data_IF_256085509246
#
_entry.id   IF_256085509246
#
_cell.length_a   1.000
_cell.length_b   1.000
_cell.length_c   1.000
_cell.angle_alpha   90.00
_cell.angle_beta   90.00
_cell.angle_gamma   90.00
#
_symmetry.space_group_name_H-M   'P 1'
#
loop_
_entity.id
_entity.type
_entity.pdbx_description
1 polymer ?
#
# COMPACT_ATOMS: atom_id res chain seq x y z
N UNK A 1 15.38 14.98 -22.66
CA UNK A 1 15.32 13.28 -22.78
C UNK A 1 14.34 12.37 -21.62
N UNK A 2 13.55 12.31 -22.13
CA UNK A 2 12.11 11.22 -20.91
C UNK A 2 13.51 10.07 -20.60
N UNK A 3 13.31 10.08 -19.48
CA UNK A 3 14.29 8.47 -18.74
C UNK A 3 13.81 7.27 -18.85
N UNK A 4 14.65 6.78 -19.84
CA UNK A 4 13.66 4.83 -20.05
C UNK A 4 13.79 4.50 -18.84
N UNK A 5 14.64 4.61 -17.71
CA UNK A 5 14.13 3.84 -16.45
C UNK A 5 13.08 3.85 -15.64
N UNK A 6 12.33 5.57 -16.22
CA UNK A 6 11.22 5.96 -15.53
C UNK A 6 9.69 4.92 -16.26
N UNK A 7 9.77 5.32 -17.59
CA UNK A 7 8.70 4.85 -18.44
C UNK A 7 8.88 3.05 -18.14
N UNK A 8 10.02 2.59 -18.11
CA UNK A 8 9.74 1.09 -17.88
C UNK A 8 9.05 0.92 -16.72
N UNK A 9 9.42 1.38 -15.96
CA UNK A 9 9.32 1.63 -14.40
C UNK A 9 7.44 1.76 -14.08
N UNK A 10 6.83 2.81 -15.06
CA UNK A 10 5.27 2.85 -14.79
C UNK A 10 4.87 1.66 -15.43
N UNK A 11 5.20 0.96 -17.16
CA UNK A 11 4.64 0.53 -17.77
C UNK A 11 4.72 -0.94 -17.00
N UNK A 12 5.90 -1.23 -16.42
CA UNK A 12 5.68 -2.38 -15.85
C UNK A 12 5.04 -2.75 -14.49
N UNK A 13 4.47 -1.02 -13.66
CA UNK A 13 4.00 -1.13 -12.91
C UNK A 13 2.24 -1.46 -13.09
N UNK A 14 2.04 -1.18 -14.49
CA UNK A 14 0.59 -1.75 -14.56
C UNK A 14 0.28 -3.24 -14.96
N UNK A 15 1.33 -3.43 -15.62
CA UNK A 15 1.84 -5.17 -16.19
C UNK A 15 1.54 -5.98 -15.03
N UNK A 16 2.68 -5.79 -14.23
CA UNK A 16 2.90 -6.25 -13.05
C UNK A 16 1.37 -6.38 -11.90
N UNK A 17 0.37 -5.18 -12.08
CA UNK A 17 -0.31 -5.00 -11.66
C UNK A 17 -1.89 -5.94 -11.62
N UNK A 18 -2.04 -6.11 -12.88
CA UNK A 18 -3.06 -6.93 -14.02
C UNK A 18 -2.52 -8.15 -13.74
N UNK A 19 -1.55 -8.91 -14.01
CA UNK A 19 -1.11 -10.33 -14.49
C UNK A 19 -0.26 -10.75 -13.43
N UNK A 20 0.30 -9.99 -12.35
CA UNK A 20 1.43 -10.42 -11.48
C UNK A 20 2.35 -10.85 -11.90
N UNK A 21 3.94 -11.26 -11.30
CA UNK A 21 5.02 -11.20 -11.42
C UNK A 21 4.61 -12.38 -12.64
N UNK A 22 4.18 -13.70 -12.29
CA UNK A 22 4.62 -14.87 -13.34
C UNK A 22 3.71 -14.67 -14.22
N UNK A 23 2.50 -13.84 -14.16
CA UNK A 23 2.30 -13.96 -15.70
C UNK A 23 2.44 -12.89 -16.57
N UNK A 24 3.05 -11.60 -16.62
CA UNK A 24 3.72 -11.30 -17.09
C UNK A 24 4.64 -11.47 -17.74
N UNK A 25 4.75 -10.64 -19.29
CA UNK A 25 5.94 -11.10 -20.26
C UNK A 25 6.61 -10.01 -20.17
N UNK A 26 8.01 -10.13 -20.44
CA UNK A 26 8.75 -8.52 -21.09
C UNK A 26 8.57 -8.36 -22.00
N UNK A 27 8.00 -8.97 -23.11
CA UNK A 27 7.32 -8.46 -24.31
C UNK A 27 6.36 -7.58 -24.02
N UNK A 28 5.70 -7.77 -23.55
CA UNK A 28 4.32 -6.74 -22.61
C UNK A 28 4.99 -5.81 -22.46
N UNK A 29 5.37 -5.66 -21.48
CA UNK A 29 5.69 -4.27 -20.94
C UNK A 29 6.74 -3.44 -21.77
N UNK A 30 7.64 -4.12 -22.98
CA UNK A 30 8.32 -3.29 -23.68
C UNK A 30 8.08 -2.93 -24.97
N UNK A 31 6.75 -3.65 -25.38
CA UNK A 31 5.43 -2.85 -26.27
C UNK A 31 4.61 -1.56 -25.22
N UNK A 32 4.16 -1.74 -24.06
CA UNK A 32 3.65 -0.51 -23.95
C UNK A 32 4.72 0.31 -23.28
N UNK A 33 5.58 0.41 -23.11
CA UNK A 33 6.88 1.39 -22.73
C UNK A 33 7.44 1.59 -23.99
N UNK A 34 7.27 1.07 -25.17
CA UNK A 34 7.99 1.95 -26.52
C UNK A 34 9.31 1.75 -26.34
N UNK A 35 9.92 0.68 -25.70
CA UNK A 35 11.70 0.69 -25.22
C UNK A 35 12.28 -0.33 -26.15
N UNK A 36 13.71 -0.79 -26.16
CA UNK A 36 14.10 -1.76 -26.43
C UNK A 36 14.06 -2.53 -25.31
N UNK A 37 13.70 -4.04 -25.32
CA UNK A 37 14.11 -5.13 -24.20
C UNK A 37 15.51 -4.91 -23.62
N UNK A 38 16.64 -4.54 -24.55
CA UNK A 38 17.79 -4.71 -23.91
C UNK A 38 17.57 -3.70 -22.66
N UNK A 39 16.82 -2.85 -22.47
CA UNK A 39 16.78 -1.38 -21.53
C UNK A 39 16.55 -2.48 -20.47
N UNK A 40 15.59 -3.00 -20.27
CA UNK A 40 15.16 -3.85 -18.79
C UNK A 40 16.29 -4.41 -18.47
N UNK A 41 17.65 -5.46 -19.12
CA UNK A 41 18.21 -6.31 -18.54
C UNK A 41 19.63 -5.05 -18.34
N UNK A 42 19.67 -3.66 -18.95
CA UNK A 42 20.30 -2.95 -18.83
C UNK A 42 20.36 -1.88 -17.19
N UNK A 43 18.68 -1.89 -16.91
CA UNK A 43 18.69 -0.93 -15.96
C UNK A 43 18.46 -1.54 -14.75
N UNK A 44 17.88 -2.80 -15.04
CA UNK A 44 17.14 -3.87 -13.77
C UNK A 44 17.88 -5.52 -13.68
N UNK A 45 18.37 -5.71 -14.85
CA UNK A 45 19.49 -6.90 -14.24
C UNK A 45 18.56 -8.45 -14.78
N UNK A 46 17.00 -8.52 -14.09
CA UNK A 46 16.38 -9.04 -14.87
C UNK A 46 14.86 -9.00 -14.97
N UNK A 47 13.62 -9.24 -14.73
CA UNK A 47 12.35 -9.53 -14.52
C UNK A 47 12.12 -9.06 -13.81
N UNK A 48 12.52 -10.27 -12.92
CA UNK A 48 12.50 -10.10 -11.49
C UNK A 48 13.27 -8.97 -10.68
N UNK A 49 14.75 -8.23 -11.30
CA UNK A 49 14.91 -7.31 -10.36
C UNK A 49 13.51 -5.73 -11.16
N UNK A 50 13.41 -5.94 -12.22
CA UNK A 50 12.49 -5.19 -12.98
C UNK A 50 11.42 -5.06 -11.79
N UNK A 51 10.65 -5.88 -11.27
CA UNK A 51 9.48 -6.24 -10.39
C UNK A 51 10.05 -5.57 -9.23
N UNK A 52 11.05 -5.75 -8.29
CA UNK A 52 11.70 -5.28 -7.16
C UNK A 52 11.93 -3.97 -7.38
N UNK A 53 12.34 -3.30 -8.67
CA UNK A 53 12.56 -1.91 -8.56
C UNK A 53 10.81 -1.00 -8.54
N UNK A 54 9.89 -1.71 -9.39
CA UNK A 54 8.62 -1.51 -9.07
C UNK A 54 8.10 -1.26 -7.89
N UNK A 55 8.27 -2.28 -7.10
CA UNK A 55 7.94 -1.99 -5.64
C UNK A 55 7.99 -1.85 -4.80
N UNK A 56 9.77 -1.26 -4.88
CA UNK A 56 10.40 -0.31 -4.48
C UNK A 56 9.96 1.27 -4.46
N UNK A 57 9.63 1.06 -5.80
CA UNK A 57 9.12 2.82 -6.10
C UNK A 57 7.93 3.28 -5.81
N UNK A 58 6.98 2.57 -5.86
CA UNK A 58 5.65 2.49 -5.25
C UNK A 58 5.60 2.26 -4.21
N UNK A 59 6.64 1.90 -3.29
CA UNK A 59 6.55 1.99 -1.70
C UNK A 59 6.75 3.37 -1.62
N UNK A 60 7.76 3.86 -1.98
CA UNK A 60 8.21 5.07 -1.79
C UNK A 60 7.44 6.28 -2.25
N UNK A 61 6.59 6.32 -3.58
CA UNK A 61 5.54 7.18 -3.67
C UNK A 61 4.18 7.07 -2.92
N UNK A 62 4.20 5.80 -2.02
CA UNK A 62 3.14 5.58 -0.99
C UNK A 62 3.79 6.50 0.61
N UNK A 63 4.65 6.15 0.86
CA UNK A 63 5.19 6.74 1.65
C UNK A 63 5.51 8.61 1.63
N UNK A 64 5.43 8.58 0.54
CA UNK A 64 5.59 10.46 0.27
C UNK A 64 4.04 10.49 0.11
N UNK A 65 3.30 10.35 -0.32
CA UNK A 65 1.81 11.01 -0.19
C UNK A 65 1.89 10.90 1.08
N UNK A 66 2.03 9.68 1.98
CA UNK A 66 1.40 9.47 3.18
C UNK A 66 2.05 10.88 4.59
N UNK A 67 3.47 10.53 4.58
CA UNK A 67 4.36 11.36 5.32
C UNK A 67 3.67 12.46 5.96
N UNK A 68 3.18 13.62 5.29
CA UNK A 68 3.06 15.22 5.92
C UNK A 68 1.94 14.62 6.22
N UNK A 69 0.90 13.69 6.27
CA UNK A 69 -0.58 13.51 7.02
C UNK A 69 0.10 12.61 8.45
N UNK A 70 1.07 12.10 8.41
CA UNK A 70 1.47 10.84 9.54
C UNK A 70 2.54 12.09 10.16
N UNK A 71 3.16 12.57 10.07
CA UNK A 71 3.91 14.05 10.43
C UNK A 71 3.10 14.79 11.74
N UNK A 72 1.84 15.39 10.99
CA UNK A 72 0.84 15.54 11.55
C UNK A 72 0.25 14.96 12.75
N UNK A 73 -0.55 13.92 12.38
CA UNK A 73 -1.22 12.69 13.23
C UNK A 73 -0.01 12.29 14.72
N UNK A 74 1.12 12.10 14.68
CA UNK A 74 1.94 12.06 15.70
C UNK A 74 2.09 12.91 16.76
N UNK A 75 1.42 14.12 16.13
CA UNK A 75 1.43 15.56 17.50
C UNK A 75 -0.10 15.53 18.10
N UNK A 76 -0.36 14.76 17.43
CA UNK A 76 -2.19 14.58 17.79
C UNK A 76 -2.22 13.94 19.26
N UNK A 77 -3.80 13.89 19.70
CA UNK A 77 -3.90 12.77 21.11
C UNK A 77 -3.82 11.55 20.07
N UNK A 78 -4.10 10.32 20.37
CA UNK A 78 -3.34 9.31 20.06
C UNK A 78 -4.87 8.57 19.21
N UNK A 79 -5.97 8.79 19.87
CA UNK A 79 -7.11 8.86 18.53
C UNK A 79 -7.59 9.12 17.60
N UNK A 80 -7.39 10.72 17.38
CA UNK A 80 -7.52 11.00 16.21
C UNK A 80 -6.15 11.49 15.14
N UNK A 81 -4.95 11.23 15.71
CA UNK A 81 -4.01 10.68 15.17
C UNK A 81 -3.70 9.53 14.64
N UNK A 82 -4.56 8.53 15.38
CA UNK A 82 -4.13 7.11 14.22
C UNK A 82 -5.62 7.16 13.49
N UNK A 83 -6.44 7.76 13.48
CA UNK A 83 -7.61 7.84 12.66
C UNK A 83 -7.16 8.89 11.40
N UNK A 84 -6.40 9.61 11.49
CA UNK A 84 -5.85 10.52 10.52
C UNK A 84 -4.74 9.67 9.98
N UNK A 85 -4.04 9.13 10.63
CA UNK A 85 -2.58 8.11 9.90
C UNK A 85 -3.31 6.99 9.02
N UNK A 86 -4.29 6.43 9.15
CA UNK A 86 -5.07 5.57 8.65
C UNK A 86 -5.77 5.77 7.76
N UNK A 87 -6.38 7.04 7.62
CA UNK A 87 -6.97 7.45 6.88
C UNK A 87 -6.55 7.88 5.51
N UNK A 88 -5.33 8.69 6.20
CA UNK A 88 -4.62 9.16 4.97
C UNK A 88 -4.17 8.38 4.21
N UNK A 89 -3.15 6.79 4.84
CA UNK A 89 -3.18 5.93 4.24
C UNK A 89 -3.69 5.01 3.13
N UNK A 90 -5.34 5.41 3.66
CA UNK A 90 -6.06 4.80 2.81
C UNK A 90 -6.37 5.57 1.66
N UNK A 91 -6.40 6.86 1.97
CA UNK A 91 -6.91 7.81 0.61
C UNK A 91 -5.84 7.52 -0.14
N UNK A 92 -4.89 7.15 -0.03
CA UNK A 92 -3.23 7.59 -0.94
C UNK A 92 -3.41 5.64 -1.21
N UNK A 93 -3.99 4.80 -0.99
CA UNK A 93 -4.18 3.53 -1.74
C UNK A 93 -5.49 4.14 -2.67
N UNK A 94 -6.56 4.05 -2.02
CA UNK A 94 -7.73 4.47 -2.95
C UNK A 94 -7.35 5.45 -4.32
N UNK A 95 -6.42 6.46 -3.99
CA UNK A 95 -6.21 7.16 -5.39
C UNK A 95 -5.05 6.11 -6.24
N UNK A 96 -4.47 5.03 -6.15
CA UNK A 96 -3.87 4.51 -6.78
C UNK A 96 -3.86 2.85 -6.44
N UNK A 97 -4.95 2.37 -6.91
CA UNK A 97 -5.65 1.19 -6.93
C UNK A 97 -4.44 -0.30 -7.63
N UNK A 98 -3.72 0.05 -8.33
CA UNK A 98 -2.86 -0.17 -8.73
C UNK A 98 -1.54 -1.36 -7.57
N UNK A 99 -1.15 0.28 -6.62
CA UNK A 99 -0.56 -0.42 -5.49
C UNK A 99 -0.81 -1.68 -4.71
N UNK A 100 -2.57 -1.15 -4.28
CA UNK A 100 -3.03 -2.60 -3.76
C UNK A 100 -2.80 -4.18 -4.52
N UNK A 101 -3.14 -3.80 -6.03
CA UNK A 101 -2.96 -5.12 -6.64
C UNK A 101 -1.75 -5.98 -6.65
N UNK A 102 -0.57 -4.99 -6.24
CA UNK A 102 1.17 -5.15 -6.46
C UNK A 102 1.48 -5.87 -4.98
N UNK A 103 0.79 -5.26 -3.94
CA UNK A 103 0.67 -5.91 -2.60
C UNK A 103 -0.31 -6.88 -2.38
N UNK A 104 -0.98 -7.45 -2.93
CA UNK A 104 -1.42 -8.65 -3.17
C UNK A 104 -0.98 -9.34 -3.61
N UNK A 105 -0.10 -9.30 -5.01
CA UNK A 105 0.80 -10.13 -5.59
C UNK A 105 2.05 -10.73 -5.45
N UNK A 106 2.31 -8.94 -4.65
CA UNK A 106 3.61 -9.61 -3.56
C UNK A 106 3.71 -10.46 -2.10
N UNK A 107 2.29 -10.34 -1.59
CA UNK A 107 1.72 -10.97 -0.54
C UNK A 107 1.84 -12.89 -0.65
N UNK A 108 1.42 -12.88 -1.83
CA UNK A 108 1.58 -14.55 -2.55
C UNK A 108 2.47 -15.06 -3.01
N UNK A 109 3.53 -14.21 -2.81
CA UNK A 109 5.08 -14.40 -3.24
C UNK A 109 5.73 -14.96 -2.17
N UNK A 110 6.83 -16.02 -2.63
CA UNK A 110 8.09 -16.68 -1.95
C UNK A 110 9.24 -15.52 -1.96
N UNK A 111 9.57 -14.31 -2.42
CA UNK A 111 10.74 -13.18 -2.39
C UNK A 111 10.22 -12.48 -0.95
N UNK A 112 11.77 -12.49 -0.63
CA UNK A 112 10.89 -11.20 0.56
C UNK A 112 10.91 -9.47 0.00
N UNK A 113 10.37 -9.27 0.64
CA UNK A 113 9.89 -7.70 0.32
C UNK A 113 10.52 -6.77 0.29
N UNK A 114 10.59 -6.13 -1.35
CA UNK A 114 11.20 -5.16 -1.65
C UNK A 114 11.05 -3.81 -0.83
N UNK A 115 11.93 -3.62 0.17
CA UNK A 115 11.58 -2.13 0.89
C UNK A 115 12.40 -1.04 -0.06
N UNK A 116 12.15 0.20 0.40
CA UNK A 116 12.66 1.04 0.10
C UNK A 116 13.74 1.64 0.71
N UNK A 117 15.06 2.34 0.13
CA UNK A 117 16.08 2.13 0.37
C UNK A 117 16.36 2.55 1.78
N UNK A 118 16.94 2.13 3.11
CA UNK A 118 17.02 2.99 4.49
C UNK A 118 15.52 2.24 5.30
N UNK A 119 14.73 1.33 4.68
CA UNK A 119 13.54 0.90 5.55
C UNK A 119 13.77 -0.23 5.79
N UNK A 120 13.91 -0.47 7.16
CA UNK A 120 14.24 -2.11 7.98
C UNK A 120 13.32 -2.13 8.39
N UNK A 121 12.01 -1.86 8.28
CA UNK A 121 11.15 -2.45 9.62
C UNK A 121 9.90 -1.80 9.40
N UNK A 122 8.38 -1.61 10.44
CA UNK A 122 7.23 -1.20 10.38
C UNK A 122 7.73 0.39 10.89
N UNK A 123 6.55 1.02 10.39
CA UNK A 123 6.77 2.34 10.89
C UNK A 123 6.86 2.67 12.11
N UNK A 124 8.05 3.53 12.18
CA UNK A 124 8.45 3.44 14.00
C UNK A 124 7.07 4.83 14.08
N UNK A 125 6.84 6.16 13.51
CA UNK A 125 5.78 7.02 14.08
C UNK A 125 4.66 6.18 14.39
N UNK A 126 3.94 5.67 13.57
CA UNK A 126 2.61 4.76 13.75
C UNK A 126 2.92 3.90 15.24
N UNK A 127 3.88 3.29 15.39
CA UNK A 127 4.21 2.28 16.01
C UNK A 127 4.31 3.37 17.33
N UNK A 128 4.86 4.27 17.80
CA UNK A 128 4.88 5.24 18.55
C UNK A 128 3.77 6.21 19.06
N UNK A 129 2.35 6.40 17.73
CA UNK A 129 1.44 6.58 18.21
C UNK A 129 0.32 5.68 18.91
N UNK A 130 0.60 4.49 18.64
CA UNK A 130 -0.03 3.10 18.85
C UNK A 130 0.14 3.15 20.31
N UNK A 131 1.49 2.71 20.87
CA UNK A 131 1.97 2.27 21.89
C UNK A 131 1.28 3.44 23.29
N UNK A 132 1.55 4.96 22.53
CA UNK A 132 1.13 6.13 23.41
C UNK A 132 -0.20 5.50 23.62
N UNK A 133 -1.33 5.42 22.88
CA UNK A 133 -2.86 5.31 23.32
C UNK A 133 -2.97 3.63 23.86
N UNK A 134 -2.08 2.85 24.15
CA UNK A 134 -2.02 1.81 24.97
C UNK A 134 -1.81 2.64 26.33
N UNK A 135 -0.73 3.06 26.50
CA UNK A 135 -0.13 3.46 27.61
C UNK A 135 -1.55 4.73 28.25
N UNK A 136 -2.28 5.47 27.43
CA UNK A 136 -3.36 6.39 27.82
C UNK A 136 -4.72 5.30 28.08
N UNK A 137 -4.69 4.33 27.97
CA UNK A 137 -5.86 3.34 28.45
C UNK A 137 -6.98 3.79 26.42
N UNK A 138 -6.34 4.55 25.37
CA UNK A 138 -7.35 4.76 24.25
C UNK A 138 -7.50 3.04 23.89
N UNK A 139 -6.03 2.42 23.54
CA UNK A 139 -5.95 1.36 22.85
C UNK A 139 -5.90 -0.14 23.45
N UNK A 140 -6.17 -1.24 23.17
CA UNK A 140 -6.37 -2.25 23.99
C UNK A 140 -4.74 -2.79 24.24
N UNK A 141 -4.56 -2.86 25.50
CA UNK A 141 -2.82 -3.21 26.30
C UNK A 141 -2.33 -4.66 25.64
N UNK A 142 -3.49 -5.14 25.58
CA UNK A 142 -2.94 -6.91 25.35
C UNK A 142 -3.07 -6.78 23.40
N UNK A 143 -3.17 -6.14 22.71
CA UNK A 143 -2.79 -6.28 21.42
C UNK A 143 -1.46 -5.50 20.77
N UNK A 144 -0.37 -6.58 20.60
CA UNK A 144 0.51 -6.23 19.91
C UNK A 144 0.59 -5.14 18.92
N UNK A 145 1.28 -3.99 18.79
CA UNK A 145 1.52 -3.40 17.52
C UNK A 145 1.81 -3.99 16.11
N UNK A 146 1.91 -5.20 16.32
CA UNK A 146 2.70 -5.49 14.87
C UNK A 146 1.15 -6.15 13.86
N UNK A 147 0.72 -6.57 15.23
CA UNK A 147 -1.06 -7.46 14.53
C UNK A 147 -1.79 -6.22 14.47
N UNK A 148 -1.89 -5.05 15.39
CA UNK A 148 -2.69 -4.09 14.83
C UNK A 148 -2.78 -3.76 13.44
N UNK A 149 -1.42 -3.29 13.28
CA UNK A 149 -0.43 -2.89 12.22
C UNK A 149 -1.12 -3.77 10.87
N UNK A 150 -0.35 -5.18 10.84
CA UNK A 150 -0.68 -6.26 9.74
C UNK A 150 -2.16 -6.52 9.50
N UNK A 151 -3.30 -6.25 10.85
CA UNK A 151 -4.80 -6.14 10.15
C UNK A 151 -5.07 -5.16 9.70
N UNK A 152 -4.44 -3.95 10.34
CA UNK A 152 -5.31 -2.59 9.33
C UNK A 152 -4.83 -2.44 7.99
N UNK A 153 -3.36 -2.96 7.45
CA UNK A 153 -2.74 -3.36 6.41
C UNK A 153 -3.05 -4.12 5.50
N UNK A 154 -3.51 -5.37 5.78
CA UNK A 154 -4.42 -6.42 4.96
C UNK A 154 -5.55 -5.73 4.88
N UNK A 155 -6.62 -5.30 5.69
CA UNK A 155 -7.77 -5.13 5.59
C UNK A 155 -7.75 -3.75 4.93
N UNK A 156 -7.01 -3.40 4.74
CA UNK A 156 -7.40 -1.52 3.72
C UNK A 156 -6.86 -1.86 2.11
N UNK A 157 -5.28 -2.71 2.34
CA UNK A 157 -5.33 -3.35 0.66
C UNK A 157 -5.98 -4.55 0.01
N UNK A 158 -7.26 -5.30 0.91
CA UNK A 158 -8.03 -5.94 0.51
C UNK A 158 -9.33 -4.82 -0.02
N UNK A 159 -9.65 -4.24 0.83
CA UNK A 159 -10.76 -3.43 0.74
C UNK A 159 -10.41 -2.76 -0.41
N UNK A 160 -9.44 -2.14 -0.97
CA UNK A 160 -9.02 -1.54 -2.36
C UNK A 160 -9.45 -2.18 -3.41
N UNK A 161 -9.36 -3.55 -3.32
CA UNK A 161 -9.38 -4.67 -4.39
C UNK A 161 -10.95 -4.94 -4.65
N UNK A 162 -11.53 -5.00 -3.14
CA UNK A 162 -12.48 -5.93 -3.18
C UNK A 162 -13.99 -5.44 -3.72
N UNK A 163 -13.74 -4.10 -2.47
CA UNK A 163 -14.90 -3.26 -2.20
C UNK A 163 -15.83 -2.92 -3.87
N UNK A 164 -15.44 -2.44 -4.61
CA UNK A 164 -15.74 -2.56 -5.93
C UNK A 164 -16.64 -3.52 -6.56
N UNK A 165 -15.80 -4.61 -6.28
CA UNK A 165 -16.18 -6.31 -6.57
C UNK A 165 -17.64 -6.43 -5.94
N UNK A 166 -17.50 -6.33 -4.18
CA UNK A 166 -18.56 -6.64 -3.41
C UNK A 166 -19.71 -6.02 -3.74
N UNK A 167 -19.39 -4.75 -3.94
CA UNK A 167 -20.64 -3.70 -4.36
C UNK A 167 -21.23 -3.91 -6.20
N UNK A 168 -20.79 -4.59 -6.53
CA UNK A 168 -21.32 -5.06 -7.90
C UNK A 168 -22.24 -6.74 -7.71
N UNK A 169 -21.73 -6.99 -6.86
CA UNK A 169 -22.33 -8.63 -6.17
C UNK A 169 -24.02 -7.96 -5.47
N UNK A 170 -23.95 -6.82 -4.52
CA UNK A 170 -24.57 -6.50 -3.44
C UNK A 170 -25.71 -5.88 -4.23
N UNK A 171 -27.18 -6.03 -4.56
CA UNK A 171 -28.20 -5.09 -4.36
C UNK A 171 -28.32 -3.56 -3.98
N UNK A 172 -27.96 -3.53 -2.49
CA UNK A 172 -27.53 -2.58 -1.44
C UNK A 172 -26.31 -2.70 -1.01
N UNK A 173 -25.76 -1.56 -0.79
CA UNK A 173 -25.61 -1.57 0.78
C UNK A 173 -23.95 -1.13 1.12
N UNK A 174 -22.99 -1.44 0.21
CA UNK A 174 -21.27 -1.44 0.28
C UNK A 174 -21.02 0.45 -0.79
N UNK A 175 -20.79 0.99 0.35
CA UNK A 175 -20.91 2.83 -0.48
C UNK A 175 -19.25 2.96 -0.89
N UNK A 176 -19.02 3.10 -2.32
CA UNK A 176 -17.91 2.92 -2.59
C UNK A 176 -17.52 4.13 -3.02
N UNK A 177 -18.03 4.93 -2.87
CA UNK A 177 -17.77 6.46 -2.46
C UNK A 177 -16.45 6.36 -1.62
N UNK A 178 -15.10 6.71 -2.12
CA UNK A 178 -14.04 6.82 -1.43
C UNK A 178 -13.72 7.66 0.20
N UNK A 179 -14.67 8.57 0.49
CA UNK A 179 -14.68 9.19 1.77
C UNK A 179 -15.63 8.63 2.44
N UNK A 180 -16.82 7.80 2.00
CA UNK A 180 -17.31 7.07 3.00
C UNK A 180 -16.59 5.70 3.23
N UNK A 181 -16.36 5.17 2.04
CA UNK A 181 -15.34 3.73 2.29
C UNK A 181 -14.40 4.26 3.04
N UNK A 182 -13.69 5.00 3.13
CA UNK A 182 -12.32 5.57 3.99
C UNK A 182 -13.02 5.48 5.19
N UNK A 183 -14.02 6.34 5.84
CA UNK A 183 -14.49 6.60 6.96
C UNK A 183 -15.11 5.64 7.58
N UNK A 184 -15.50 4.59 6.75
CA UNK A 184 -16.03 3.11 7.33
C UNK A 184 -14.91 2.28 7.66
N UNK A 185 -14.26 2.11 6.52
CA UNK A 185 -12.79 0.95 7.26
C UNK A 185 -12.30 1.37 8.14
N UNK A 186 -12.37 2.49 8.26
CA UNK A 186 -11.19 3.61 9.27
C UNK A 186 -11.99 3.30 10.50
N UNK A 187 -13.02 3.49 11.12
CA UNK A 187 -14.47 3.84 12.09
C UNK A 187 -13.90 1.95 12.34
N UNK A 188 -13.89 0.96 11.82
CA UNK A 188 -13.80 -0.82 11.98
C UNK A 188 -12.60 -1.32 12.38
N UNK A 189 -11.60 -0.08 12.07
CA UNK A 189 -10.01 -0.75 12.39
C UNK A 189 -9.99 -0.27 13.85
N UNK A 190 -10.47 1.14 13.80
CA UNK A 190 -10.18 2.16 15.07
C UNK A 190 -11.39 1.46 16.17
N UNK A 191 -12.17 1.09 16.22
CA UNK A 191 -12.96 0.10 16.76
C UNK A 191 -12.11 -1.22 17.39
N UNK A 192 -11.71 -2.06 16.59
CA UNK A 192 -10.95 -3.30 16.56
C UNK A 192 -10.07 -3.12 17.47
N UNK A 193 -8.89 -2.08 17.86
CA UNK A 193 -8.01 -1.22 18.78
C UNK A 193 -8.58 -1.03 19.60
N UNK A 194 -9.92 -0.43 20.16
CA UNK A 194 -10.58 0.26 21.44
C UNK A 194 -10.51 -0.69 22.38
N UNK A 195 -10.87 -2.05 22.53
CA UNK A 195 -10.98 -3.85 23.01
C UNK A 195 -12.52 -3.28 23.48
#
# INVERSE_FOLDING_TARGET
>A
MTDSKAILLEAAAEQFARYGPRGTRVQDIVQAAGINERMIYHHFGSKAGLYAAVMREQRTRLGEAWWPALEKAVTMDSYPGMQLALGSFFDALLARPQIAALFMHEGLGDAPLALPEGVTGLPGPVRSLYERGQAEGVFAAEVPFEFAYATAMSCMVAMTVFAPRIADLAETGLDTDPARLRDQVVGQLLNGMTG
#
